data_IF_823366240788
#
_entry.id   IF_823366240788
#
_cell.length_a   1.000
_cell.length_b   1.000
_cell.length_c   1.000
_cell.angle_alpha   90.00
_cell.angle_beta   90.00
_cell.angle_gamma   90.00
#
_symmetry.space_group_name_H-M   'P 1'
#
loop_
_entity.id
_entity.type
_entity.pdbx_description
1 polymer ?
#
# COMPACT_ATOMS: atom_id res chain seq x y z
N UNK A 1 2.11 6.98 -7.22
CA UNK A 1 1.84 8.77 -6.70
C UNK A 1 0.20 8.28 -5.70
N UNK A 2 -0.04 9.82 -4.98
CA UNK A 2 -0.94 9.81 -3.68
C UNK A 2 -2.46 9.49 -4.86
N UNK A 3 -3.14 8.23 -4.04
CA UNK A 3 -4.39 7.79 -4.17
C UNK A 3 -4.10 6.71 -5.61
N UNK A 4 -2.59 5.96 -5.54
CA UNK A 4 -2.84 4.55 -6.82
C UNK A 4 -2.50 3.62 -5.66
N UNK A 5 -3.71 2.71 -6.34
CA UNK A 5 -4.25 1.74 -6.01
C UNK A 5 -2.38 1.01 -5.91
N UNK A 6 -2.35 0.46 -4.55
CA UNK A 6 -1.42 -0.32 -4.42
C UNK A 6 -1.69 -2.01 -3.78
N UNK A 7 -0.77 -2.84 -3.71
CA UNK A 7 -0.60 -4.08 -3.05
C UNK A 7 0.41 -4.17 -2.28
N UNK A 8 0.60 -4.82 -1.16
CA UNK A 8 1.68 -5.11 -0.69
C UNK A 8 2.08 -6.86 -0.85
N UNK A 9 3.37 -6.81 -1.52
CA UNK A 9 3.94 -8.19 -1.80
C UNK A 9 4.90 -8.63 -1.01
N UNK A 10 5.15 -8.08 0.07
CA UNK A 10 5.75 -8.84 1.16
C UNK A 10 5.58 -8.27 2.62
N UNK A 11 5.84 -9.30 3.58
CA UNK A 11 5.64 -8.95 5.11
C UNK A 11 4.64 -9.63 5.54
N UNK A 12 3.91 -8.98 7.07
CA UNK A 12 2.58 -9.68 7.48
C UNK A 12 1.55 -9.19 6.75
N UNK A 13 1.20 -8.09 5.50
CA UNK A 13 0.11 -7.53 4.96
C UNK A 13 0.63 -7.79 3.63
N UNK A 14 0.95 -9.14 3.23
CA UNK A 14 1.16 -9.58 2.19
C UNK A 14 -0.37 -10.17 1.45
N UNK A 15 -0.61 -9.45 0.38
CA UNK A 15 -2.15 -9.94 -0.40
C UNK A 15 -3.04 -8.47 -0.06
N UNK A 16 -2.80 -7.61 1.17
CA UNK A 16 -4.09 -6.85 1.31
C UNK A 16 -3.20 -5.57 -0.17
N UNK A 17 -4.64 -5.20 -0.28
CA UNK A 17 -4.98 -4.19 -1.26
C UNK A 17 -4.81 -2.40 -0.30
N UNK A 18 -4.59 -1.35 -1.21
CA UNK A 18 -4.90 -0.21 -0.38
C UNK A 18 -4.53 1.23 -1.48
N UNK A 19 -4.11 2.19 -0.55
CA UNK A 19 -4.00 3.32 -1.73
C UNK A 19 -2.74 4.00 -1.31
N UNK A 20 -1.49 4.50 -2.01
CA UNK A 20 -0.48 4.95 -1.55
C UNK A 20 -0.81 6.49 -1.27
N UNK A 21 -0.61 6.68 0.08
CA UNK A 21 -0.93 7.79 0.94
C UNK A 21 -0.08 8.90 0.47
N UNK A 22 1.48 8.35 1.21
CA UNK A 22 2.68 9.88 1.14
C UNK A 22 4.07 8.51 1.74
N UNK A 23 4.96 9.26 1.00
CA UNK A 23 6.28 8.67 1.52
C UNK A 23 6.64 9.64 2.90
N UNK A 24 7.42 8.43 3.94
CA UNK A 24 7.29 8.90 5.30
C UNK A 24 9.13 8.79 5.39
N UNK A 25 9.65 9.44 5.32
CA UNK A 25 11.38 9.07 5.62
C UNK A 25 12.10 8.52 4.12
N UNK A 26 13.25 7.95 4.51
CA UNK A 26 13.65 7.22 3.51
C UNK A 26 13.59 5.74 3.04
N UNK A 27 12.76 5.62 2.13
CA UNK A 27 12.39 4.04 1.62
C UNK A 27 11.07 3.70 2.33
N UNK A 28 10.44 3.92 3.18
CA UNK A 28 9.12 4.02 3.84
C UNK A 28 7.75 4.71 3.06
N UNK A 29 6.97 4.07 3.02
CA UNK A 29 5.30 4.69 2.57
C UNK A 29 4.14 4.67 3.63
N UNK A 30 3.33 5.05 3.61
CA UNK A 30 2.04 5.18 4.21
C UNK A 30 0.98 4.36 3.55
N UNK A 31 0.26 3.50 3.61
CA UNK A 31 -0.72 2.63 2.47
C UNK A 31 -1.66 2.79 3.42
N UNK A 32 -3.46 3.28 3.16
CA UNK A 32 -4.21 3.11 3.64
C UNK A 32 -4.80 1.60 3.35
N UNK A 33 -4.84 0.57 4.11
CA UNK A 33 -4.93 -0.56 3.58
C UNK A 33 -6.60 -0.68 4.08
N UNK A 34 -7.66 -1.77 3.09
CA UNK A 34 -8.53 -1.92 3.46
C UNK A 34 -8.59 -3.73 3.55
N UNK A 35 -8.89 -4.04 5.11
CA UNK A 35 -9.04 -5.54 5.50
C UNK A 35 -10.13 -5.68 6.76
N UNK A 36 -10.49 -6.57 6.10
CA UNK A 36 -12.03 -7.19 7.06
C UNK A 36 -13.12 -5.65 7.34
N UNK A 37 -13.59 -5.22 5.64
CA UNK A 37 -14.03 -4.15 6.13
C UNK A 37 -13.69 -2.54 6.95
N UNK A 38 -12.54 -2.93 7.51
CA UNK A 38 -11.68 -1.79 7.88
C UNK A 38 -10.77 -1.20 7.47
N UNK A 39 -10.26 0.11 7.61
CA UNK A 39 -9.08 0.48 7.09
C UNK A 39 -8.23 1.44 8.33
N UNK A 40 -6.90 0.72 7.84
CA UNK A 40 -5.85 1.24 8.69
C UNK A 40 -4.78 2.31 7.63
N UNK A 41 -3.78 3.26 8.05
CA UNK A 41 -2.71 3.22 7.90
C UNK A 41 -1.66 2.92 8.52
N UNK A 42 -0.91 1.92 7.41
CA UNK A 42 0.45 1.41 8.03
C UNK A 42 1.48 1.85 7.28
N UNK A 43 2.59 1.60 8.02
CA UNK A 43 3.96 2.15 7.77
C UNK A 43 4.70 1.18 6.99
N UNK A 44 5.08 1.03 5.51
CA UNK A 44 5.68 -0.39 4.95
C UNK A 44 6.93 0.32 3.77
N UNK A 45 7.83 -0.50 4.04
CA UNK A 45 8.64 -0.86 2.98
C UNK A 45 8.43 -0.25 1.83
N UNK A 46 9.43 0.68 1.39
CA UNK A 46 8.91 1.07 -0.39
C UNK A 46 9.28 0.03 -1.27
N UNK A 47 10.21 -1.17 -1.10
CA UNK A 47 10.66 -2.09 -1.79
C UNK A 47 9.40 -3.41 -1.54
N UNK A 48 8.36 -3.64 -0.44
CA UNK A 48 7.55 -4.49 -0.05
C UNK A 48 6.05 -4.08 -0.48
N UNK A 49 5.87 -3.06 -1.58
CA UNK A 49 4.74 -2.26 -2.07
C UNK A 49 4.78 -2.07 -3.85
N UNK A 50 4.02 -3.22 -4.46
CA UNK A 50 3.34 -2.66 -5.89
C UNK A 50 2.64 -1.66 -6.41
N UNK A 51 2.82 -0.65 -7.31
CA UNK A 51 1.41 -0.18 -7.80
C UNK A 51 0.80 -0.99 -8.78
N UNK A 52 -0.41 -1.23 -8.25
CA UNK A 52 -1.46 -2.22 -9.53
C UNK A 52 -1.86 -1.41 -10.37
N UNK A 53 -1.81 -1.48 -11.70
CA UNK A 53 -1.98 -1.08 -12.99
C UNK A 53 -3.53 -0.92 -12.99
N UNK A 54 -3.65 0.54 -13.74
CA UNK A 54 -5.11 0.58 -13.87
C UNK A 54 -6.32 0.18 -14.62
N UNK A 55 -5.31 -0.59 -15.29
CA UNK A 55 -5.81 -1.86 -16.43
C UNK A 55 -7.26 -2.75 -15.60
N UNK A 56 -6.88 -2.84 -14.78
CA UNK A 56 -7.68 -3.83 -13.66
C UNK A 56 -8.98 -3.45 -12.98
N UNK A 57 -9.07 -2.20 -12.92
CA UNK A 57 -9.99 -1.08 -12.21
C UNK A 57 -11.52 -1.54 -11.82
#
# INVERSE_FOLDING_TARGET
>A
KKGDKVIVVNGPLTGVTGFFARYRGKGRVIVTIEALGQYASVDVSEEDVEILPEILS
#
